data_IF_768604360385
#
_entry.id   IF_768604360385
#
_cell.length_a   1.000
_cell.length_b   1.000
_cell.length_c   1.000
_cell.angle_alpha   90.00
_cell.angle_beta   90.00
_cell.angle_gamma   90.00
#
_symmetry.space_group_name_H-M   'P 1'
#
loop_
_entity.id
_entity.type
_entity.pdbx_description
1 polymer ?
#
# COMPACT_ATOMS: atom_id res chain seq x y z
N UNK A 1 -0.41 -43.38 -29.99
CA UNK A 1 0.32 -42.80 -28.53
C UNK A 1 0.50 -41.74 -28.14
N UNK A 2 -0.10 -40.69 -27.71
CA UNK A 2 0.30 -38.86 -28.05
C UNK A 2 1.35 -38.69 -27.49
N UNK A 3 2.08 -37.81 -28.01
CA UNK A 3 3.49 -37.18 -27.72
C UNK A 3 2.86 -36.08 -26.65
N UNK A 4 3.38 -35.86 -25.30
CA UNK A 4 2.88 -34.56 -24.43
C UNK A 4 3.77 -33.48 -24.82
N UNK A 5 2.87 -32.27 -24.94
CA UNK A 5 3.26 -31.30 -25.24
C UNK A 5 2.95 -30.36 -23.50
N UNK A 6 4.62 -29.74 -23.39
CA UNK A 6 4.39 -28.99 -21.94
C UNK A 6 4.33 -27.71 -22.60
N UNK A 7 3.32 -26.83 -21.67
CA UNK A 7 3.28 -25.52 -21.92
C UNK A 7 3.80 -25.12 -21.01
N UNK A 8 5.33 -24.13 -21.00
CA UNK A 8 5.64 -23.12 -20.26
C UNK A 8 4.59 -21.95 -19.91
N UNK A 9 3.58 -21.47 -19.38
CA UNK A 9 3.07 -20.31 -18.61
C UNK A 9 4.12 -19.26 -18.07
N UNK A 10 4.71 -18.76 -19.19
CA UNK A 10 5.35 -17.38 -18.47
C UNK A 10 4.05 -16.08 -18.49
N UNK A 11 4.21 -16.16 -17.19
CA UNK A 11 3.49 -14.88 -16.26
C UNK A 11 4.04 -13.30 -16.60
N UNK A 12 3.82 -12.86 -17.71
CA UNK A 12 4.17 -11.54 -17.63
C UNK A 12 3.02 -10.76 -16.90
N UNK A 13 3.71 -10.12 -15.77
CA UNK A 13 2.92 -9.18 -14.95
C UNK A 13 2.77 -7.81 -15.71
N UNK A 14 1.32 -8.00 -15.69
CA UNK A 14 1.04 -6.67 -15.97
C UNK A 14 1.12 -5.55 -15.05
N UNK A 15 1.72 -4.28 -15.04
CA UNK A 15 1.45 -3.33 -14.69
C UNK A 15 -0.05 -2.32 -14.64
N UNK A 16 -0.60 -2.79 -13.40
CA UNK A 16 -1.76 -2.08 -13.53
C UNK A 16 -1.73 -1.08 -13.10
N UNK A 17 -2.54 -0.13 -13.53
CA UNK A 17 -2.16 1.46 -13.79
C UNK A 17 -2.55 2.02 -12.01
N UNK A 18 -2.03 3.37 -11.80
CA UNK A 18 -2.13 4.11 -10.61
C UNK A 18 -3.63 4.20 -10.20
N UNK A 19 -4.13 4.13 -9.01
CA UNK A 19 -5.35 4.61 -8.28
C UNK A 19 -5.61 3.42 -7.43
N UNK A 20 -5.01 2.69 -6.56
CA UNK A 20 -5.44 1.98 -5.81
C UNK A 20 -4.51 2.07 -3.81
N UNK A 21 -3.74 3.22 -3.68
CA UNK A 21 -3.31 3.12 -2.55
C UNK A 21 -3.37 4.32 -1.59
N UNK A 22 -4.43 4.90 -2.07
CA UNK A 22 -4.65 6.32 -1.10
C UNK A 22 -5.88 6.08 -0.08
N UNK A 23 -6.30 5.20 0.05
CA UNK A 23 -7.38 4.21 1.17
C UNK A 23 -7.35 4.51 2.55
N UNK A 24 -6.17 4.13 2.30
CA UNK A 24 -5.80 4.24 4.17
C UNK A 24 -5.68 5.11 4.85
N UNK A 25 -5.46 6.43 3.69
CA UNK A 25 -5.23 7.78 4.13
C UNK A 25 -6.27 8.42 3.94
N UNK A 26 -7.48 7.55 3.82
CA UNK A 26 -9.05 7.87 4.01
C UNK A 26 -8.90 8.94 5.61
N UNK A 27 -10.21 10.16 5.69
CA UNK A 27 -10.02 10.53 6.76
C UNK A 27 -11.01 9.27 7.68
N UNK A 28 -10.46 9.46 8.62
CA UNK A 28 -11.63 8.04 9.78
C UNK A 28 -13.15 8.96 9.65
N UNK A 29 -13.70 8.25 9.32
CA UNK A 29 -15.46 8.27 9.65
C UNK A 29 -15.66 8.99 10.89
N UNK A 30 -15.70 10.16 11.71
CA UNK A 30 -16.79 10.47 12.80
C UNK A 30 -18.10 10.34 12.49
N UNK A 31 -19.01 9.91 13.03
CA UNK A 31 -20.42 10.22 13.22
C UNK A 31 -20.67 11.63 13.52
N UNK A 32 -21.81 12.55 12.97
CA UNK A 32 -22.09 13.49 12.90
C UNK A 32 -20.77 14.55 13.01
N UNK A 33 -20.04 14.98 12.48
CA UNK A 33 -19.09 15.83 12.04
C UNK A 33 -19.50 16.14 10.36
N UNK A 34 -19.11 17.16 10.08
CA UNK A 34 -19.59 17.59 8.47
C UNK A 34 -18.10 16.98 8.09
N UNK A 35 -18.69 16.02 6.87
CA UNK A 35 -17.45 15.78 5.97
C UNK A 35 -16.93 16.56 5.06
N UNK A 36 -15.41 16.97 5.49
CA UNK A 36 -14.58 17.93 4.64
C UNK A 36 -13.94 16.69 3.78
N UNK A 37 -14.32 16.73 2.28
CA UNK A 37 -13.63 16.14 1.24
C UNK A 37 -11.98 17.04 1.45
N UNK A 38 -11.16 15.87 0.77
CA UNK A 38 -9.91 16.10 0.48
C UNK A 38 -9.85 16.81 -0.61
N UNK A 39 -9.02 18.32 -0.79
CA UNK A 39 -9.07 19.16 -1.69
C UNK A 39 -7.71 18.93 -1.77
N UNK A 40 -6.89 18.12 -3.16
CA UNK A 40 -5.43 18.07 -2.89
C UNK A 40 -5.08 19.40 -3.68
N UNK A 41 -3.83 19.51 -3.05
CA UNK A 41 -3.32 20.87 -3.64
C UNK A 41 -1.70 20.08 -4.88
N UNK A 42 -2.43 20.85 -6.02
CA UNK A 42 -1.43 20.64 -7.08
C UNK A 42 -0.16 21.28 -7.09
N UNK A 43 1.36 20.61 -7.04
CA UNK A 43 2.44 21.34 -6.98
C UNK A 43 3.10 20.97 -8.49
N UNK A 44 3.53 21.34 -8.96
CA UNK A 44 4.10 21.61 -10.54
C UNK A 44 5.67 21.47 -9.99
N UNK A 45 6.17 21.36 -10.14
CA UNK A 45 7.82 21.37 -10.50
C UNK A 45 8.61 20.97 -11.50
N UNK A 46 9.59 21.76 -12.54
CA UNK A 46 10.07 20.95 -14.06
C UNK A 46 11.58 20.92 -13.51
N UNK A 47 11.97 19.93 -14.64
CA UNK A 47 13.46 19.31 -14.96
C UNK A 47 14.66 20.63 -14.92
N UNK A 48 15.45 19.74 -14.49
CA UNK A 48 16.73 20.65 -14.62
C UNK A 48 18.01 19.57 -14.89
N UNK A 49 18.33 19.62 -16.15
CA UNK A 49 19.77 18.46 -16.40
C UNK A 49 21.28 18.86 -16.14
N UNK A 50 21.97 18.14 -16.14
CA UNK A 50 23.49 18.49 -16.63
C UNK A 50 24.76 17.14 -16.58
N UNK A 51 25.04 16.79 -17.63
CA UNK A 51 26.05 16.43 -18.23
C UNK A 51 26.99 15.67 -17.85
N UNK A 52 27.93 14.83 -18.02
CA UNK A 52 29.12 14.50 -18.58
C UNK A 52 30.47 14.70 -17.51
N UNK A 53 30.78 12.75 -18.11
CA UNK A 53 32.28 12.50 -18.00
C UNK A 53 33.60 13.36 -17.50
N UNK A 54 34.66 12.81 -16.83
CA UNK A 54 35.61 11.60 -17.42
C UNK A 54 35.99 10.99 -16.75
N UNK A 55 36.85 9.28 -17.01
CA UNK A 55 37.49 8.36 -16.71
C UNK A 55 38.67 8.51 -16.49
N UNK A 56 39.53 7.88 -16.23
CA UNK A 56 41.05 7.80 -15.75
C UNK A 56 41.78 8.33 -14.43
N UNK A 57 41.12 7.45 -13.22
CA UNK A 57 41.76 7.79 -11.94
C UNK A 57 41.39 6.48 -11.82
N UNK A 58 41.73 5.36 -12.37
CA UNK A 58 40.95 3.98 -12.02
C UNK A 58 41.71 3.08 -12.19
N UNK A 59 42.44 2.27 -11.15
CA UNK A 59 43.31 1.39 -10.43
C UNK A 59 43.53 0.88 -9.22
N UNK A 60 43.75 1.91 -8.40
CA UNK A 60 43.88 1.58 -6.88
C UNK A 60 43.17 2.22 -6.37
N UNK A 61 42.23 2.97 -6.22
CA UNK A 61 41.28 3.78 -4.96
C UNK A 61 39.86 3.34 -5.68
N UNK A 62 39.36 2.65 -6.47
CA UNK A 62 37.86 1.81 -6.51
C UNK A 62 38.19 0.67 -5.94
N UNK A 63 39.26 -0.33 -5.21
CA UNK A 63 39.58 -1.10 -4.62
C UNK A 63 38.85 -0.74 -2.96
N UNK A 64 39.47 0.48 -2.50
CA UNK A 64 38.94 1.10 -1.13
C UNK A 64 37.73 1.56 -1.42
N UNK A 65 36.95 1.91 -2.40
CA UNK A 65 35.84 2.92 -2.13
C UNK A 65 34.80 1.84 -2.78
N UNK A 66 34.74 0.32 -3.13
CA UNK A 66 34.42 -0.74 -3.52
C UNK A 66 33.76 -1.25 -1.95
N UNK A 67 34.72 -1.37 -0.88
CA UNK A 67 34.80 -1.67 0.33
C UNK A 67 33.96 -0.43 1.66
N UNK A 68 33.20 0.38 0.59
CA UNK A 68 32.52 1.22 1.22
C UNK A 68 30.95 1.09 1.39
N UNK A 69 30.26 0.45 -0.09
CA UNK A 69 29.29 -0.03 -0.30
C UNK A 69 28.55 -1.01 0.06
N UNK A 70 27.73 -1.06 0.47
CA UNK A 70 26.72 -2.31 1.04
C UNK A 70 26.50 -2.98 -0.05
N UNK A 71 26.62 -4.44 -0.09
CA UNK A 71 26.58 -5.95 -0.65
C UNK A 71 24.58 -5.02 -1.49
N UNK A 72 24.36 -4.51 -2.77
CA UNK A 72 22.89 -4.85 -2.94
C UNK A 72 22.26 -6.25 -2.86
N UNK A 73 22.64 -7.44 -2.73
CA UNK A 73 22.47 -8.88 -2.74
C UNK A 73 22.48 -9.17 -1.74
N UNK A 74 22.63 -8.56 -0.44
CA UNK A 74 22.62 -8.68 1.23
C UNK A 74 21.71 -7.62 1.66
N UNK A 75 21.59 -6.76 1.29
CA UNK A 75 20.41 -5.92 1.33
C UNK A 75 18.96 -6.11 1.22
N UNK A 76 19.34 -7.04 0.18
CA UNK A 76 17.17 -7.60 -0.13
C UNK A 76 17.36 -8.87 0.54
N UNK A 77 18.42 -9.70 1.21
CA UNK A 77 17.43 -10.77 1.72
C UNK A 77 19.17 -11.21 1.71
N UNK A 78 19.80 -12.45 1.00
CA UNK A 78 20.84 -13.27 0.85
C UNK A 78 21.94 -13.37 -0.65
N UNK A 79 23.27 -12.79 0.27
CA UNK A 79 24.38 -12.71 -0.87
C UNK A 79 24.99 -14.04 -1.12
N UNK A 80 24.72 -14.66 -2.85
CA UNK A 80 25.27 -16.15 -3.12
C UNK A 80 26.82 -16.18 -2.80
N UNK A 81 27.57 -14.85 -2.61
CA UNK A 81 28.78 -14.92 -2.18
C UNK A 81 29.35 -14.83 -1.06
N UNK A 82 28.27 -15.33 -0.24
CA UNK A 82 29.04 -15.14 1.02
C UNK A 82 29.56 -14.36 2.08
N UNK A 83 31.01 -14.70 2.84
CA UNK A 83 31.81 -14.08 3.02
C UNK A 83 32.42 -14.16 2.20
N UNK A 84 32.22 -14.22 1.14
CA UNK A 84 33.67 -13.89 0.06
C UNK A 84 33.07 -12.74 -1.01
N UNK A 85 31.87 -12.34 -0.80
CA UNK A 85 31.41 -11.45 -1.33
C UNK A 85 32.95 -10.07 -1.53
N UNK A 86 32.56 -9.08 -2.44
CA UNK A 86 33.81 -8.01 -2.93
C UNK A 86 32.96 -6.74 -2.23
N UNK A 87 31.83 -7.21 -1.22
CA UNK A 87 31.02 -5.44 -1.36
C UNK A 87 30.91 -6.04 0.55
N UNK A 88 30.56 -5.28 1.33
CA UNK A 88 29.95 -4.85 2.72
C UNK A 88 28.84 -5.82 3.07
N UNK A 89 28.65 -6.69 3.78
CA UNK A 89 27.45 -7.31 4.52
C UNK A 89 27.19 -6.55 5.30
N UNK A 90 26.48 -5.55 5.73
CA UNK A 90 25.99 -4.85 7.02
C UNK A 90 25.50 -5.54 7.70
N UNK A 91 25.58 -4.42 8.83
CA UNK A 91 24.89 -5.03 10.52
C UNK A 91 23.27 -5.19 9.75
N UNK A 92 22.67 -6.60 10.41
CA UNK A 92 21.42 -7.03 10.02
C UNK A 92 20.72 -5.66 10.99
N UNK A 93 19.45 -5.22 10.40
CA UNK A 93 18.63 -3.99 11.28
C UNK A 93 17.37 -5.09 12.04
N UNK A 94 16.94 -4.90 13.23
CA UNK A 94 16.47 -5.19 14.17
C UNK A 94 14.57 -5.47 13.69
N UNK A 95 14.05 -4.67 12.62
CA UNK A 95 12.66 -4.37 12.16
C UNK A 95 12.78 -5.55 10.70
N UNK A 96 13.79 -4.93 10.22
CA UNK A 96 12.94 -5.86 8.77
C UNK A 96 14.30 -7.06 8.82
N UNK A 97 15.27 -7.24 9.50
CA UNK A 97 15.90 -8.46 9.57
C UNK A 97 16.92 -8.46 8.07
N UNK A 98 17.07 -7.59 7.55
CA UNK A 98 17.77 -7.00 6.32
C UNK A 98 19.51 -6.26 6.75
N UNK A 99 20.58 -7.15 6.01
CA UNK A 99 22.39 -7.05 6.15
C UNK A 99 22.59 -5.17 5.39
N UNK A 100 21.55 -4.65 5.83
CA UNK A 100 20.95 -2.89 5.51
C UNK A 100 21.64 -1.96 5.95
N UNK A 101 22.40 -2.15 7.32
CA UNK A 101 23.01 -1.31 8.36
C UNK A 101 24.76 -1.03 8.03
N UNK A 102 25.13 -0.07 7.49
CA UNK A 102 26.83 0.15 7.44
C UNK A 102 27.36 -0.23 8.62
N UNK A 103 28.20 -0.83 9.16
CA UNK A 103 29.22 -0.93 10.33
C UNK A 103 29.53 0.21 11.31
N UNK A 104 29.82 1.15 10.08
CA UNK A 104 31.28 2.33 10.36
C UNK A 104 30.27 3.36 10.46
N UNK A 105 28.60 4.12 9.60
CA UNK A 105 28.21 4.91 8.61
C UNK A 105 27.17 5.33 9.99
N UNK A 106 27.39 6.11 10.83
CA UNK A 106 26.06 6.32 11.90
C UNK A 106 25.09 6.82 10.87
N UNK A 107 24.76 7.96 9.78
CA UNK A 107 24.41 8.80 9.04
C UNK A 107 23.19 7.58 8.47
N UNK A 108 24.09 6.85 8.04
CA UNK A 108 23.33 5.84 6.90
C UNK A 108 22.30 4.68 7.80
N UNK A 109 22.72 4.97 8.84
CA UNK A 109 22.22 3.50 9.58
C UNK A 109 21.12 4.24 10.24
N UNK A 110 20.94 5.76 11.53
CA UNK A 110 19.99 6.55 11.49
C UNK A 110 19.10 6.67 10.73
N UNK A 111 19.37 6.85 9.27
CA UNK A 111 18.59 7.15 8.55
C UNK A 111 17.78 5.75 7.79
N UNK A 112 18.41 4.75 7.76
CA UNK A 112 17.21 3.72 7.41
C UNK A 112 16.76 2.98 8.38
N UNK A 113 17.20 3.15 9.88
CA UNK A 113 16.28 2.58 11.21
C UNK A 113 15.27 3.48 11.41
N UNK A 114 14.95 5.23 11.08
CA UNK A 114 13.89 5.71 10.71
C UNK A 114 13.00 5.80 9.62
N UNK A 115 13.71 5.49 8.25
CA UNK A 115 12.64 4.80 7.59
C UNK A 115 12.21 3.66 7.18
N UNK A 116 12.76 2.57 8.03
CA UNK A 116 12.24 1.07 8.84
C UNK A 116 11.31 0.98 9.55
N UNK A 117 11.11 2.06 10.82
CA UNK A 117 10.21 2.49 12.05
C UNK A 117 9.15 3.26 11.04
N UNK A 118 9.01 4.47 10.41
CA UNK A 118 8.58 4.92 9.69
C UNK A 118 7.25 3.93 8.25
N UNK A 119 8.20 2.75 7.77
CA UNK A 119 7.50 1.87 7.07
C UNK A 119 6.66 0.87 7.57
N UNK A 120 7.03 0.39 8.73
CA UNK A 120 6.56 -0.34 9.49
C UNK A 120 5.39 -0.03 9.85
N UNK A 121 5.29 1.41 10.82
CA UNK A 121 4.18 2.06 11.03
C UNK A 121 2.95 2.24 10.17
N UNK A 122 3.16 2.34 9.00
CA UNK A 122 2.12 2.53 7.81
C UNK A 122 1.70 1.23 7.66
N UNK A 123 2.88 0.23 7.82
CA UNK A 123 1.93 -1.10 7.60
C UNK A 123 1.23 -1.84 8.20
N UNK A 124 1.80 -1.40 9.77
CA UNK A 124 0.67 -1.57 10.72
C UNK A 124 -0.44 -1.27 11.09
N UNK A 125 -0.46 0.37 10.46
CA UNK A 125 -1.99 0.99 10.72
C UNK A 125 -2.46 0.61 9.53
N UNK A 126 -1.90 0.44 8.18
CA UNK A 126 -2.97 -0.54 7.05
C UNK A 126 -3.58 -2.29 7.69
N UNK A 127 -2.80 -2.97 8.19
CA UNK A 127 -3.11 -4.02 8.49
C UNK A 127 -4.47 -3.84 9.84
N UNK A 128 -3.92 -3.21 10.95
CA UNK A 128 -5.25 -2.78 11.50
C UNK A 128 -6.58 -1.87 10.36
N UNK A 129 -6.41 -1.27 9.91
CA UNK A 129 -7.52 -0.89 8.67
C UNK A 129 -8.54 -2.11 7.81
N UNK A 130 -7.39 -2.63 7.56
CA UNK A 130 -8.02 -3.71 6.50
C UNK A 130 -8.40 -5.22 7.55
N UNK A 131 -8.16 -5.42 8.88
CA UNK A 131 -8.36 -6.23 9.84
C UNK A 131 -10.50 -5.39 10.63
N UNK A 132 -10.28 -4.39 10.31
CA UNK A 132 -11.70 -3.33 11.41
C UNK A 132 -12.27 -3.57 9.44
N UNK A 133 -12.08 -3.77 8.46
CA UNK A 133 -13.22 -3.72 7.15
C UNK A 133 -13.46 -4.94 7.38
N UNK A 134 -13.11 -5.94 7.66
CA UNK A 134 -13.10 -7.12 6.71
C UNK A 134 -14.13 -8.17 6.89
N UNK A 135 -14.48 -7.75 8.00
CA UNK A 135 -16.08 -8.32 8.46
C UNK A 135 -17.38 -7.28 9.00
N UNK A 136 -16.82 -6.09 7.82
CA UNK A 136 -18.17 -5.52 7.72
C UNK A 136 -18.96 -5.96 6.82
N UNK A 137 -20.55 -5.89 8.01
CA UNK A 137 -21.82 -6.98 6.78
C UNK A 137 -22.50 -5.77 6.38
N UNK A 138 -23.00 -5.95 5.04
CA UNK A 138 -24.05 -5.25 4.90
C UNK A 138 -25.47 -5.70 5.59
N UNK A 139 -26.42 -4.70 5.94
CA UNK A 139 -27.91 -4.64 6.52
C UNK A 139 -28.83 -5.34 6.15
N UNK A 140 -28.65 -5.03 4.59
CA UNK A 140 -29.77 -5.07 3.42
C UNK A 140 -29.96 -6.82 3.16
N UNK A 141 -28.57 -7.15 2.60
CA UNK A 141 -27.94 -8.16 2.23
C UNK A 141 -27.43 -9.43 3.09
N UNK A 142 -27.09 -8.93 4.35
CA UNK A 142 -26.76 -10.01 5.17
C UNK A 142 -25.62 -10.78 4.63
N UNK A 143 -24.91 -10.18 3.81
CA UNK A 143 -23.14 -10.55 2.90
C UNK A 143 -22.34 -9.75 3.51
N UNK A 144 -21.22 -10.59 4.11
CA UNK A 144 -19.71 -10.19 4.28
C UNK A 144 -19.59 -9.27 3.12
N UNK A 145 -19.26 -7.64 3.18
CA UNK A 145 -18.85 -6.85 1.86
C UNK A 145 -17.59 -6.93 1.28
N UNK A 146 -16.46 -7.73 2.27
CA UNK A 146 -14.81 -7.62 1.89
C UNK A 146 -14.97 -9.65 1.04
N UNK A 147 -16.16 -10.24 1.35
CA UNK A 147 -16.05 -11.50 0.91
C UNK A 147 -16.43 -11.71 -0.94
N UNK A 148 -17.14 -10.72 -1.17
CA UNK A 148 -17.86 -10.63 -2.23
C UNK A 148 -17.32 -11.18 -3.71
N UNK A 149 -17.41 -11.81 -4.34
CA UNK A 149 -16.61 -12.50 -5.49
C UNK A 149 -16.07 -11.13 -6.31
N UNK A 150 -17.24 -10.24 -6.79
CA UNK A 150 -16.62 -9.10 -7.37
C UNK A 150 -15.69 -8.25 -6.53
N UNK A 151 -14.52 -7.98 -7.06
CA UNK A 151 -13.57 -7.20 -6.25
C UNK A 151 -14.21 -5.59 -6.15
N UNK A 152 -15.18 -5.44 -7.43
CA UNK A 152 -15.58 -4.01 -7.09
C UNK A 152 -16.86 -3.83 -6.45
N UNK A 153 -17.52 -4.81 -6.01
CA UNK A 153 -18.19 -4.84 -4.99
C UNK A 153 -17.97 -5.38 -3.24
N UNK A 154 -16.66 -5.37 -2.73
CA UNK A 154 -16.00 -5.43 -1.73
C UNK A 154 -16.18 -4.20 -1.26
N UNK A 155 -16.40 -2.65 -1.59
CA UNK A 155 -16.20 -1.64 -1.41
C UNK A 155 -18.21 -1.31 -0.54
N UNK A 156 -17.86 -0.60 0.68
CA UNK A 156 -19.29 -0.23 1.12
C UNK A 156 -19.39 0.99 1.44
N UNK A 157 -20.42 1.55 1.89
CA UNK A 157 -20.33 2.85 2.16
C UNK A 157 -20.62 3.35 3.89
N UNK A 158 -20.58 4.10 4.44
CA UNK A 158 -20.71 4.54 5.49
C UNK A 158 -21.69 5.73 5.42
N UNK A 159 -22.56 5.81 6.34
CA UNK A 159 -23.74 7.16 6.40
C UNK A 159 -23.46 8.35 6.93
N UNK A 160 -23.37 9.27 7.09
CA UNK A 160 -22.74 10.83 7.44
C UNK A 160 -22.85 10.91 9.15
N UNK A 161 -24.05 9.79 9.24
CA UNK A 161 -24.97 10.05 10.85
C UNK A 161 -25.49 8.66 11.63
N UNK A 162 -25.18 7.96 10.85
CA UNK A 162 -24.67 6.56 11.53
C UNK A 162 -23.58 5.84 11.06
N UNK A 163 -23.21 4.15 11.93
CA UNK A 163 -22.14 3.15 11.23
C UNK A 163 -22.68 2.19 11.13
N UNK A 164 -24.32 2.23 10.38
CA UNK A 164 -24.29 1.00 9.55
C UNK A 164 -23.84 1.05 7.94
N UNK A 165 -23.61 -0.31 8.02
CA UNK A 165 -23.10 -0.64 6.65
C UNK A 165 -23.76 -0.85 5.91
N UNK A 166 -23.82 -0.70 4.43
CA UNK A 166 -23.98 -1.48 2.97
C UNK A 166 -23.46 -1.07 2.16
N UNK A 167 -23.80 -2.89 1.03
CA UNK A 167 -22.72 -2.88 0.01
C UNK A 167 -23.33 -1.81 -1.08
N UNK A 168 -22.44 -1.15 -2.12
CA UNK A 168 -22.92 -0.21 -2.43
C UNK A 168 -24.07 -1.00 -3.79
N UNK A 169 -24.35 -1.86 -4.21
CA UNK A 169 -25.08 -2.11 -4.75
C UNK A 169 -26.42 -1.86 -3.69
N UNK A 170 -26.71 -2.16 -2.85
CA UNK A 170 -27.62 -2.41 -1.69
C UNK A 170 -28.28 -0.92 -1.58
N UNK A 171 -27.37 -0.28 -0.74
CA UNK A 171 -28.08 1.23 -0.53
C UNK A 171 -27.79 2.00 -2.23
N UNK A 172 -27.60 1.75 -2.80
CA UNK A 172 -28.31 2.30 -4.40
C UNK A 172 -29.33 1.72 -4.87
N UNK A 173 -29.74 0.94 -4.69
CA UNK A 173 -31.01 0.12 -4.80
C UNK A 173 -31.85 1.29 -4.01
N UNK A 174 -31.67 0.87 -3.05
CA UNK A 174 -32.42 1.44 -1.42
C UNK A 174 -33.17 2.91 -1.80
N UNK A 175 -32.11 3.82 -2.56
CA UNK A 175 -32.18 5.43 -2.66
C UNK A 175 -32.91 5.31 -4.11
N UNK A 176 -32.47 4.52 -4.79
CA UNK A 176 -33.66 4.55 -6.04
C UNK A 176 -35.20 3.60 -5.97
N UNK A 177 -35.35 3.63 -5.02
CA UNK A 177 -37.05 3.31 -5.36
C UNK A 177 -37.88 3.97 -4.95
N UNK A 178 -38.78 3.85 -6.08
CA UNK A 178 -40.23 5.37 -6.24
C UNK A 178 -41.25 4.98 -5.31
N UNK A 179 -41.44 4.10 -4.76
CA UNK A 179 -42.68 3.29 -3.85
C UNK A 179 -42.72 4.18 -2.88
N UNK A 180 -41.55 4.80 -2.25
CA UNK A 180 -41.04 5.29 -0.81
C UNK A 180 -41.09 7.00 -0.73
N UNK A 181 -41.97 7.45 -0.03
CA UNK A 181 -41.54 8.48 0.37
C UNK A 181 -40.14 8.98 0.43
N UNK A 182 -39.72 10.02 0.31
CA UNK A 182 -38.49 10.76 -0.25
C UNK A 182 -37.77 10.66 1.25
N UNK A 183 -38.03 11.05 1.91
CA UNK A 183 -37.60 10.86 3.60
C UNK A 183 -37.14 9.42 3.73
N UNK A 184 -37.84 8.50 3.47
CA UNK A 184 -37.33 7.07 3.98
C UNK A 184 -36.68 6.82 2.99
N UNK A 185 -36.08 6.75 1.63
CA UNK A 185 -35.21 6.20 0.53
C UNK A 185 -33.87 7.36 0.83
N UNK A 186 -33.67 8.53 1.71
CA UNK A 186 -32.82 9.32 2.25
C UNK A 186 -33.25 9.46 3.57
N UNK A 187 -33.06 8.13 4.16
CA UNK A 187 -32.65 7.83 5.37
C UNK A 187 -31.60 6.15 5.44
N UNK A 188 -31.26 6.16 6.76
CA UNK A 188 -30.59 4.86 6.66
C UNK A 188 -32.01 3.58 7.00
N UNK A 189 -31.58 2.71 6.04
CA UNK A 189 -32.17 1.74 6.10
C UNK A 189 -32.73 0.77 7.84
N UNK A 190 -31.86 0.78 8.69
CA UNK A 190 -31.84 0.50 10.10
C UNK A 190 -32.22 0.83 10.76
N UNK A 191 -31.76 2.32 11.19
CA UNK A 191 -32.02 3.61 12.22
C UNK A 191 -33.08 5.07 11.58
N UNK A 192 -33.18 5.13 10.41
CA UNK A 192 -33.93 5.72 10.09
C UNK A 192 -33.20 7.60 9.88
N UNK A 193 -32.47 7.60 10.27
CA UNK A 193 -31.36 8.76 10.82
C UNK A 193 -31.61 9.12 9.12
N UNK A 194 -31.83 10.40 8.78
CA UNK A 194 -31.26 10.97 7.25
C UNK A 194 -29.84 12.02 7.42
N UNK A 195 -29.42 11.22 6.78
CA UNK A 195 -28.10 11.74 6.08
C UNK A 195 -27.92 13.49 5.92
#
# INVERSE_FOLDING_TARGET
>A
MNMGEAESRNSNFATVGAGSEDWVNAIEFVPGQPYCGRTAPSSAEAPLQGSVTKEDAEKEQSAVETKKQLCPYAAVGECRYGENCAYLHGDACDMCGLQVLHPVDAAQRSQHIKSCIEAHEKDMELSFAVQRSKDMVCGICMEVVYEKANPSERRFGILSNCNHTYCLKCIRKWRSAKQFESKIIKSCPECRVVF
#
